data_IF_965782801020
#
_entry.id   IF_965782801020
#
_cell.length_a   1.000
_cell.length_b   1.000
_cell.length_c   1.000
_cell.angle_alpha   90.00
_cell.angle_beta   90.00
_cell.angle_gamma   90.00
#
_symmetry.space_group_name_H-M   'P 1'
#
loop_
_entity.id
_entity.type
_entity.pdbx_description
1 polymer ?
#
# COMPACT_ATOMS: atom_id res chain seq x y z
N UNK A 1 32.19 56.72 48.05
CA UNK A 1 31.37 55.19 48.04
C UNK A 1 30.69 55.37 46.70
N UNK A 2 30.99 54.51 45.38
CA UNK A 2 30.08 54.65 44.17
C UNK A 2 29.20 53.68 44.06
N UNK A 3 27.79 53.66 44.00
CA UNK A 3 27.01 52.68 44.05
C UNK A 3 27.09 51.83 42.64
N UNK A 4 26.63 50.45 42.87
CA UNK A 4 26.92 49.27 42.69
C UNK A 4 26.76 48.78 41.05
N UNK A 5 26.84 48.40 39.67
CA UNK A 5 25.87 48.52 38.66
C UNK A 5 24.98 47.52 38.75
N UNK A 6 23.83 47.32 38.04
CA UNK A 6 23.04 46.52 37.87
C UNK A 6 22.89 45.11 37.75
N UNK A 7 22.72 44.10 37.84
CA UNK A 7 22.65 43.03 37.38
C UNK A 7 22.39 42.77 36.06
N UNK A 8 22.84 42.01 35.12
CA UNK A 8 22.56 41.38 33.89
C UNK A 8 21.32 40.64 33.56
N UNK A 9 20.45 40.45 33.34
CA UNK A 9 19.00 39.25 33.19
C UNK A 9 19.76 37.86 32.69
N UNK A 10 19.78 37.05 33.24
CA UNK A 10 19.93 35.80 33.19
C UNK A 10 19.41 35.04 31.71
N UNK A 11 19.74 34.40 30.77
CA UNK A 11 19.36 33.73 29.99
C UNK A 11 17.84 33.34 29.94
N UNK A 12 16.81 33.57 29.12
CA UNK A 12 15.64 33.31 28.89
C UNK A 12 15.58 32.17 28.26
N UNK A 13 15.00 30.75 29.45
CA UNK A 13 14.86 29.94 28.85
C UNK A 13 13.71 29.59 28.09
N UNK A 14 14.11 29.26 26.91
CA UNK A 14 12.81 28.89 26.03
C UNK A 14 12.20 27.26 26.12
N UNK A 15 10.86 27.55 26.83
CA UNK A 15 10.13 25.89 26.61
C UNK A 15 10.68 25.53 25.67
N UNK A 16 10.89 24.15 25.81
CA UNK A 16 10.50 23.12 24.88
C UNK A 16 9.68 22.88 24.03
N UNK A 17 9.13 22.63 22.50
CA UNK A 17 8.68 23.23 21.82
C UNK A 17 7.66 21.45 21.67
N UNK A 18 6.42 21.72 22.43
CA UNK A 18 5.33 20.25 22.66
C UNK A 18 4.97 19.74 21.00
N UNK A 19 6.01 20.05 20.00
CA UNK A 19 5.43 19.15 18.68
C UNK A 19 5.39 18.07 18.64
N UNK A 20 4.14 17.44 18.46
CA UNK A 20 4.44 16.15 18.71
C UNK A 20 4.72 15.62 17.06
N UNK A 21 5.50 14.03 17.46
CA UNK A 21 5.81 13.34 16.24
C UNK A 21 5.19 13.80 14.79
N UNK A 22 6.00 14.07 13.74
CA UNK A 22 5.35 13.96 12.57
C UNK A 22 4.34 12.97 12.16
N UNK A 23 3.15 12.42 12.36
CA UNK A 23 2.43 11.09 12.31
C UNK A 23 2.96 11.00 10.53
N UNK A 24 3.47 9.39 9.86
CA UNK A 24 4.18 9.24 9.02
C UNK A 24 2.91 8.99 7.45
N UNK A 25 3.47 10.03 6.94
CA UNK A 25 2.41 9.77 5.23
C UNK A 25 2.11 8.51 4.87
N UNK A 26 0.70 8.37 4.94
CA UNK A 26 -0.02 6.81 4.40
C UNK A 26 -0.09 7.41 2.61
N UNK A 27 0.01 6.34 1.75
CA UNK A 27 -0.21 6.67 0.37
C UNK A 27 -2.04 6.43 0.11
N UNK A 28 -2.57 6.06 1.56
CA UNK A 28 -3.68 6.05 1.16
C UNK A 28 -4.87 7.35 1.93
N UNK A 29 -3.97 8.21 2.46
CA UNK A 29 -4.96 9.37 3.22
C UNK A 29 -5.63 10.60 2.73
N UNK A 30 -4.87 10.57 1.11
CA UNK A 30 -5.04 11.48 0.31
C UNK A 30 -5.89 11.05 -0.70
N UNK A 31 -6.66 10.44 -0.94
CA UNK A 31 -7.51 9.64 -1.95
C UNK A 31 -8.62 10.52 -2.20
N UNK A 32 -8.57 10.56 -3.70
CA UNK A 32 -10.38 11.54 -4.08
C UNK A 32 -11.59 11.05 -4.32
N UNK A 33 -11.14 9.33 -4.35
CA UNK A 33 -12.51 8.60 -4.41
C UNK A 33 -12.21 7.42 -3.48
N UNK A 34 -13.46 6.55 -3.41
CA UNK A 34 -12.86 5.59 -2.23
C UNK A 34 -11.96 4.47 -2.81
N UNK A 35 -11.53 3.42 -2.26
CA UNK A 35 -11.14 1.92 -2.75
C UNK A 35 -12.04 1.03 -3.07
N UNK A 36 -11.63 0.76 -4.31
CA UNK A 36 -12.48 -0.48 -4.12
C UNK A 36 -11.76 -1.65 -4.16
N UNK A 37 -12.49 -3.02 -3.41
CA UNK A 37 -12.45 -3.76 -3.04
C UNK A 37 -12.58 -5.20 -2.73
N UNK A 38 -11.86 -6.27 -2.66
CA UNK A 38 -12.70 -7.67 -3.18
C UNK A 38 -11.97 -8.44 -2.00
N UNK A 39 -12.36 -9.65 -1.95
CA UNK A 39 -11.79 -10.63 -0.65
C UNK A 39 -12.80 -11.85 -1.87
N UNK A 40 -11.53 -13.02 -1.88
CA UNK A 40 -11.74 -13.91 -2.01
C UNK A 40 -10.68 -15.24 -1.37
N UNK A 41 -10.66 -16.38 -1.99
CA UNK A 41 -10.10 -17.77 -1.28
C UNK A 41 -9.18 -17.93 -2.16
N UNK A 42 -8.75 -17.14 -3.14
CA UNK A 42 -7.65 -17.54 -4.03
C UNK A 42 -7.22 -15.72 -4.88
N UNK A 43 -6.04 -15.50 -5.22
CA UNK A 43 -5.44 -14.49 -5.52
C UNK A 43 -5.92 -13.81 -6.70
N UNK A 44 -6.35 -12.78 -7.09
CA UNK A 44 -6.98 -12.14 -8.11
C UNK A 44 -5.56 -12.29 -9.20
N UNK A 45 -4.21 -12.03 -8.84
CA UNK A 45 -3.38 -11.55 -10.03
C UNK A 45 -3.38 -13.32 -10.37
N UNK A 46 -2.85 -13.42 -11.38
CA UNK A 46 -2.90 -14.82 -12.06
C UNK A 46 -1.19 -15.53 -11.87
N UNK A 47 -0.48 -14.85 -11.51
CA UNK A 47 0.63 -14.90 -11.36
C UNK A 47 0.74 -15.82 -9.56
N UNK A 48 -0.08 -15.21 -8.67
CA UNK A 48 0.21 -15.09 -7.31
C UNK A 48 -0.80 -16.29 -7.02
N UNK A 49 -1.73 -16.46 -8.33
CA UNK A 49 -3.13 -17.80 -8.23
C UNK A 49 -2.37 -19.32 -8.46
N UNK A 50 -1.33 -19.10 -9.74
CA UNK A 50 -0.57 -20.12 -9.49
C UNK A 50 0.48 -21.01 -8.68
N UNK A 51 1.33 -19.86 -8.02
CA UNK A 51 1.85 -20.27 -7.04
C UNK A 51 1.53 -20.50 -5.85
N UNK A 52 -0.27 -20.08 -5.67
CA UNK A 52 -0.62 -20.06 -4.18
C UNK A 52 -0.95 -21.52 -4.53
N UNK A 53 -1.27 -22.11 -5.11
CA UNK A 53 -1.91 -23.67 -5.81
C UNK A 53 -0.94 -24.85 -5.27
N UNK A 54 0.03 -24.15 -5.82
CA UNK A 54 1.39 -25.04 -6.02
C UNK A 54 2.03 -24.90 -4.09
N UNK A 55 1.92 -23.84 -3.11
CA UNK A 55 1.98 -23.88 -1.50
C UNK A 55 0.47 -25.19 -1.46
N UNK A 56 -0.47 -24.96 -1.49
CA UNK A 56 -1.31 -25.31 -0.79
C UNK A 56 -1.74 -26.79 -1.11
N UNK A 57 -1.03 -27.30 -2.60
CA UNK A 57 -0.96 -28.40 -2.69
C UNK A 57 0.29 -29.23 -1.82
N UNK A 58 1.28 -28.04 -1.45
CA UNK A 58 2.67 -29.16 -1.14
C UNK A 58 3.59 -29.15 -2.52
N UNK A 59 3.72 -28.59 -3.38
CA UNK A 59 4.72 -28.59 -4.59
C UNK A 59 5.58 -27.83 -4.49
N UNK A 60 6.49 -27.63 -5.10
CA UNK A 60 7.60 -26.61 -5.31
C UNK A 60 7.29 -25.48 -6.12
N UNK A 61 7.64 -24.42 -5.29
CA UNK A 61 7.50 -22.80 -5.67
C UNK A 61 8.84 -22.76 -6.30
N UNK A 62 8.87 -21.20 -6.84
CA UNK A 62 9.54 -20.76 -7.85
C UNK A 62 10.55 -20.15 -6.72
N UNK A 63 12.27 -20.03 -6.43
CA UNK A 63 12.56 -19.24 -5.59
C UNK A 63 12.99 -17.88 -6.16
N UNK A 64 12.54 -16.96 -5.85
CA UNK A 64 12.52 -15.22 -6.48
C UNK A 64 14.08 -15.11 -6.79
N UNK A 65 14.08 -14.80 -7.88
CA UNK A 65 15.52 -14.34 -8.58
C UNK A 65 16.48 -13.69 -7.68
N UNK A 66 16.06 -12.54 -6.78
CA UNK A 66 16.38 -12.01 -6.05
C UNK A 66 17.11 -12.12 -4.81
N UNK A 67 16.83 -13.83 -3.83
CA UNK A 67 17.07 -14.46 -3.25
C UNK A 67 18.40 -15.89 -3.50
N UNK A 68 17.67 -15.99 -4.54
CA UNK A 68 18.23 -17.28 -5.06
C UNK A 68 17.91 -18.30 -6.05
N UNK A 69 18.02 -19.37 -6.91
CA UNK A 69 17.44 -19.97 -8.09
C UNK A 69 17.24 -21.24 -7.53
N UNK A 70 16.04 -21.59 -8.47
CA UNK A 70 15.37 -23.00 -8.22
C UNK A 70 14.29 -22.91 -7.74
N UNK A 71 13.56 -24.54 -7.11
CA UNK A 71 12.69 -24.74 -6.61
C UNK A 71 12.97 -25.31 -4.61
N UNK A 72 11.93 -24.92 -4.22
CA UNK A 72 11.26 -25.14 -2.80
C UNK A 72 10.50 -25.54 -2.54
N UNK A 73 9.61 -26.46 -1.91
CA UNK A 73 8.45 -26.90 -1.01
C UNK A 73 8.64 -25.68 0.22
N UNK A 74 7.39 -25.09 0.69
CA UNK A 74 7.05 -23.95 0.89
C UNK A 74 5.89 -23.90 2.32
N UNK A 75 5.90 -23.15 3.02
CA UNK A 75 4.57 -23.04 4.21
C UNK A 75 4.29 -21.89 3.67
N UNK A 76 2.57 -21.37 3.66
CA UNK A 76 2.05 -20.28 3.81
C UNK A 76 3.23 -19.12 4.28
N UNK A 77 3.62 -19.25 5.58
CA UNK A 77 4.06 -18.02 5.91
C UNK A 77 5.28 -18.14 5.14
N UNK A 78 5.82 -18.73 4.60
CA UNK A 78 7.58 -18.37 4.27
C UNK A 78 7.22 -17.92 2.93
N UNK A 79 6.36 -18.63 1.90
CA UNK A 79 6.13 -18.04 0.88
C UNK A 79 5.08 -16.23 1.23
N UNK A 80 4.62 -16.62 2.02
CA UNK A 80 4.36 -15.04 2.10
C UNK A 80 4.77 -14.23 3.16
N UNK A 81 6.11 -14.11 3.35
CA UNK A 81 6.94 -13.72 4.20
C UNK A 81 8.15 -13.04 3.65
N UNK A 82 8.04 -13.20 1.79
CA UNK A 82 8.25 -12.37 0.88
C UNK A 82 7.53 -10.99 0.64
N UNK A 83 6.17 -10.68 1.26
CA UNK A 83 5.55 -9.46 0.74
C UNK A 83 5.48 -8.90 1.84
N UNK A 84 5.61 -7.77 1.90
CA UNK A 84 5.51 -6.46 2.92
C UNK A 84 4.31 -6.89 3.58
N UNK A 85 4.61 -6.38 4.95
CA UNK A 85 3.55 -5.67 5.98
C UNK A 85 2.61 -4.55 5.63
N UNK A 86 1.42 -4.75 5.47
CA UNK A 86 0.35 -3.28 5.44
C UNK A 86 0.37 -2.53 6.34
N UNK A 87 1.29 -2.10 6.75
CA UNK A 87 0.80 -0.82 7.81
C UNK A 87 0.07 0.22 7.33
N UNK A 88 -0.67 0.25 5.96
CA UNK A 88 -1.72 1.41 5.86
C UNK A 88 -2.93 0.42 5.15
N UNK A 89 -2.80 -0.75 5.79
CA UNK A 89 -4.35 -1.58 5.45
C UNK A 89 -4.10 -2.94 6.88
N UNK A 90 -3.83 -2.30 7.95
CA UNK A 90 -3.38 -3.59 8.74
C UNK A 90 -4.65 -4.52 9.13
N UNK A 91 -5.64 -4.58 8.78
CA UNK A 91 -6.88 -6.01 8.86
C UNK A 91 -7.22 -6.07 7.99
N UNK A 92 -7.17 -7.76 7.93
CA UNK A 92 -8.34 -8.71 6.59
C UNK A 92 -9.12 -7.87 6.66
N UNK A 93 -9.79 -8.16 5.54
CA UNK A 93 -11.06 -7.27 5.36
C UNK A 93 -12.42 -8.77 5.13
N UNK A 94 -11.61 -10.03 5.23
CA UNK A 94 -12.90 -10.62 5.30
C UNK A 94 -13.55 -10.41 6.43
N UNK A 95 -15.31 -10.76 6.28
CA UNK A 95 -15.99 -10.17 7.08
C UNK A 95 -15.84 -10.62 8.81
N UNK A 96 -15.25 -12.32 9.22
CA UNK A 96 -15.19 -12.69 10.37
C UNK A 96 -14.23 -12.66 11.18
N UNK A 97 -13.15 -12.49 10.40
CA UNK A 97 -11.20 -12.79 10.41
C UNK A 97 -11.08 -12.32 11.61
N UNK A 98 -10.92 -10.74 11.11
CA UNK A 98 -10.63 -9.62 12.12
C UNK A 98 -9.21 -9.99 12.49
N UNK A 99 -8.15 -10.65 11.64
CA UNK A 99 -7.19 -10.89 11.80
C UNK A 99 -5.89 -9.53 11.42
N UNK A 100 -4.68 -9.43 11.74
CA UNK A 100 -4.40 -8.18 11.67
C UNK A 100 -3.19 -8.54 11.02
N UNK A 101 -2.43 -9.91 10.98
CA UNK A 101 -1.61 -10.37 10.22
C UNK A 101 -1.32 -10.39 8.63
N UNK A 102 -1.37 -9.20 7.76
CA UNK A 102 -1.68 -9.46 6.22
C UNK A 102 -0.30 -8.97 5.50
N UNK A 103 -0.36 -10.05 5.04
CA UNK A 103 1.03 -9.76 3.85
C UNK A 103 0.79 -9.21 2.36
N UNK A 104 1.15 -7.96 2.06
CA UNK A 104 0.76 -7.12 1.11
C UNK A 104 2.15 -7.23 -0.49
N UNK A 105 1.30 -7.40 -1.59
CA UNK A 105 1.83 -7.12 -2.66
C UNK A 105 1.51 -6.25 -3.65
N UNK A 106 2.01 -5.01 -3.67
CA UNK A 106 1.53 -4.04 -4.23
C UNK A 106 1.78 -3.88 -5.99
N UNK A 107 1.03 -4.00 -7.16
CA UNK A 107 1.07 -4.22 -8.06
C UNK A 107 1.23 -2.96 -8.52
N UNK A 108 2.24 -2.29 -8.55
CA UNK A 108 2.25 -0.79 -9.14
C UNK A 108 2.63 -0.59 -10.44
N UNK A 109 1.82 -0.59 -11.58
CA UNK A 109 1.75 -0.33 -12.89
C UNK A 109 1.96 1.08 -13.02
N UNK A 110 2.99 1.52 -12.46
CA UNK A 110 3.09 3.09 -12.43
C UNK A 110 2.63 4.00 -12.17
N UNK A 111 3.01 5.08 -11.38
CA UNK A 111 3.26 6.66 -11.31
C UNK A 111 3.37 7.18 -12.42
N UNK A 112 4.28 6.55 -13.64
CA UNK A 112 5.46 7.02 -14.25
C UNK A 112 4.18 6.61 -15.36
N UNK A 113 4.10 7.89 -16.45
CA UNK A 113 3.39 7.87 -17.52
C UNK A 113 1.99 8.18 -17.57
N UNK A 114 1.29 9.04 -16.83
CA UNK A 114 0.13 9.34 -16.10
C UNK A 114 -1.03 8.30 -16.44
N UNK A 115 -0.76 7.37 -15.46
CA UNK A 115 -2.09 6.19 -15.38
C UNK A 115 -1.98 6.55 -13.65
N UNK A 116 -3.11 7.09 -13.04
CA UNK A 116 -3.02 7.52 -11.82
C UNK A 116 -3.92 6.24 -11.46
N UNK A 117 -3.00 4.99 -11.18
CA UNK A 117 -4.01 3.33 -11.22
C UNK A 117 -2.88 3.01 -9.71
N UNK A 118 -3.36 2.97 -8.87
CA UNK A 118 -3.02 1.54 -7.92
C UNK A 118 -3.72 0.38 -7.59
N UNK A 119 -3.21 -0.78 -7.64
CA UNK A 119 -3.50 -1.89 -7.67
C UNK A 119 -2.77 -2.65 -6.28
N UNK A 120 -3.29 -3.33 -5.06
CA UNK A 120 -2.40 -4.53 -4.20
C UNK A 120 -3.48 -5.19 -3.97
N UNK A 121 -2.57 -6.56 -3.52
CA UNK A 121 -2.98 -7.82 -3.22
C UNK A 121 -2.25 -7.61 -1.85
N UNK A 122 -3.35 -8.45 -0.72
CA UNK A 122 -3.25 -8.88 0.39
C UNK A 122 -3.52 -10.18 0.84
N UNK A 123 -2.52 -10.97 1.93
CA UNK A 123 -2.56 -12.24 2.56
C UNK A 123 -3.48 -11.85 3.52
N UNK A 124 -4.13 -12.67 3.84
CA UNK A 124 -4.17 -12.63 5.92
C UNK A 124 -3.59 -14.03 6.20
N UNK A 125 -2.47 -13.79 7.20
CA UNK A 125 -2.01 -15.53 7.46
C UNK A 125 -3.03 -15.85 8.75
N UNK A 126 -3.82 -15.32 9.59
CA UNK A 126 -5.05 -15.96 9.86
C UNK A 126 -6.29 -16.85 9.15
N UNK A 127 -6.68 -16.49 8.41
CA UNK A 127 -7.78 -17.01 7.46
C UNK A 127 -7.12 -17.43 6.22
N UNK A 128 -5.80 -17.18 5.76
CA UNK A 128 -5.72 -16.90 4.09
C UNK A 128 -6.53 -17.06 3.08
N UNK A 129 -7.40 -15.86 3.84
CA UNK A 129 -8.16 -14.92 2.41
C UNK A 129 -7.28 -13.93 1.65
N UNK A 130 -7.70 -13.36 0.72
CA UNK A 130 -7.33 -12.83 -0.21
C UNK A 130 -8.19 -11.20 0.00
N UNK A 131 -7.32 -10.28 0.13
CA UNK A 131 -8.03 -8.87 -0.34
C UNK A 131 -7.61 -7.67 -1.55
N UNK A 132 -7.82 -7.74 -2.59
CA UNK A 132 -7.67 -6.99 -3.53
C UNK A 132 -8.08 -5.55 -2.75
N UNK A 133 -7.66 -4.60 -3.47
CA UNK A 133 -7.44 -2.92 -3.25
C UNK A 133 -6.96 -2.19 -4.42
N UNK A 134 -8.04 -1.45 -5.25
CA UNK A 134 -7.44 -0.51 -6.42
C UNK A 134 -8.36 0.57 -6.17
N UNK A 135 -7.41 1.46 -6.40
CA UNK A 135 -7.63 2.94 -6.81
C UNK A 135 -7.29 3.63 -8.12
N UNK A 136 -8.26 4.23 -8.74
CA UNK A 136 -8.29 5.54 -9.89
C UNK A 136 -8.62 6.60 -9.27
N UNK A 137 -7.78 7.46 -9.62
CA UNK A 137 -7.58 9.31 -9.14
C UNK A 137 -9.24 9.67 -10.68
N UNK A 138 -10.44 10.51 -9.88
CA UNK A 138 -11.48 10.24 -10.70
C UNK A 138 -10.89 11.45 -11.60
N UNK A 139 -10.31 12.53 -11.76
CA UNK A 139 -9.59 13.52 -12.72
C UNK A 139 -8.81 12.62 -13.83
N UNK A 140 -8.34 11.32 -13.58
CA UNK A 140 -7.35 10.19 -14.44
C UNK A 140 -8.24 9.86 -15.76
N UNK A 141 -8.39 10.77 -17.00
CA UNK A 141 -8.75 10.25 -18.05
C UNK A 141 -7.79 9.22 -18.96
N UNK A 142 -7.91 8.39 -19.38
CA UNK A 142 -7.47 7.82 -20.66
C UNK A 142 -7.31 8.46 -22.12
N UNK A 143 -6.62 8.70 -22.67
CA UNK A 143 -6.38 8.91 -24.09
C UNK A 143 -7.79 8.86 -25.17
N UNK A 144 -8.44 7.73 -24.68
CA UNK A 144 -9.53 7.37 -25.55
C UNK A 144 -11.01 8.21 -24.47
N UNK A 145 -10.96 8.05 -23.39
CA UNK A 145 -11.33 9.59 -22.92
C UNK A 145 -11.72 10.83 -23.23
N UNK A 146 -10.36 11.01 -23.35
CA UNK A 146 -9.80 12.53 -23.51
C UNK A 146 -9.81 12.90 -25.14
N UNK A 147 -9.79 12.01 -25.94
CA UNK A 147 -9.72 12.23 -27.41
C UNK A 147 -11.51 12.37 -27.83
N UNK A 148 -12.01 11.76 -26.97
CA UNK A 148 -13.85 11.17 -26.88
C UNK A 148 -13.82 12.79 -26.88
N UNK A 149 -13.74 13.15 -26.00
CA UNK A 149 -14.25 14.38 -25.35
C UNK A 149 -14.21 15.73 -25.93
N UNK A 150 -12.29 15.54 -26.29
CA UNK A 150 -11.84 16.67 -27.81
C UNK A 150 -13.19 16.53 -28.90
N UNK A 151 -13.41 15.49 -29.19
CA UNK A 151 -14.20 15.48 -30.35
C UNK A 151 -15.78 15.80 -30.61
N UNK A 152 -15.94 15.30 -29.47
CA UNK A 152 -17.20 15.82 -28.86
C UNK A 152 -17.69 17.29 -28.47
N UNK A 153 -16.95 17.93 -27.85
CA UNK A 153 -16.43 19.43 -27.99
C UNK A 153 -16.66 19.80 -29.47
N UNK A 154 -15.95 19.06 -30.09
CA UNK A 154 -15.75 19.81 -31.62
C UNK A 154 -17.06 19.80 -32.34
N UNK A 155 -17.75 18.77 -32.14
CA UNK A 155 -18.91 18.38 -32.78
C UNK A 155 -20.30 19.31 -32.26
N UNK A 156 -20.37 19.95 -31.11
CA UNK A 156 -21.47 21.08 -30.25
C UNK A 156 -20.46 22.09 -30.75
N UNK A 157 -19.90 22.77 -31.41
CA UNK A 157 -18.97 23.99 -31.15
C UNK A 157 -19.62 24.53 -33.03
#
# INVERSE_FOLDING_TARGET
>A
MAPAPPRAPGPSASAPSTAAPPVPLRYCDDLRAPLQTHVASEPQAPVHRNEWRKVMAGDPVEINPSIGSGYKVMSVAEWSGRWKRNEDFPACLAPECGGSDTREHYFTQTWCRGKRLWASESLCLACHSFSWRSYRDPDFKTPEQYEKELWEGIARS
#
